data_IF_090963437936
#
_entry.id   IF_090963437936
#
_cell.length_a   1.000
_cell.length_b   1.000
_cell.length_c   1.000
_cell.angle_alpha   90.00
_cell.angle_beta   90.00
_cell.angle_gamma   90.00
#
_symmetry.space_group_name_H-M   'P 1'
#
loop_
_entity.id
_entity.type
_entity.pdbx_description
1 polymer ?
#
# COMPACT_ATOMS: atom_id res chain seq x y z
N UNK A 1 16.74 2.33 -9.83
CA UNK A 1 17.28 2.08 -8.71
C UNK A 1 17.04 0.82 -8.01
N UNK A 2 17.74 0.47 -7.42
CA UNK A 2 17.30 -0.76 -6.21
C UNK A 2 16.46 -0.80 -5.49
N UNK A 3 16.21 0.29 -5.02
CA UNK A 3 14.70 0.52 -3.84
C UNK A 3 14.01 1.13 -4.28
N UNK A 4 13.85 1.71 -5.92
CA UNK A 4 12.04 1.77 -6.40
C UNK A 4 11.58 0.39 -7.09
N UNK A 5 12.51 -0.35 -7.36
CA UNK A 5 11.93 -1.98 -7.47
C UNK A 5 11.54 -2.23 -6.06
N UNK A 6 11.89 -2.38 -5.16
CA UNK A 6 11.46 -3.17 -3.56
C UNK A 6 10.79 -2.14 -3.48
N UNK A 7 10.24 -1.17 -3.58
CA UNK A 7 8.94 -0.42 -3.31
C UNK A 7 7.70 -0.59 -4.18
N UNK A 8 7.95 -0.82 -5.67
CA UNK A 8 6.83 -1.48 -6.18
C UNK A 8 6.49 -2.84 -6.55
N UNK A 9 7.58 -3.71 -5.88
CA UNK A 9 7.35 -5.16 -5.51
C UNK A 9 6.74 -5.14 -4.29
N UNK A 10 6.63 -4.12 -3.38
CA UNK A 10 6.09 -3.86 -2.14
C UNK A 10 4.54 -3.51 -2.15
N UNK A 11 4.26 -2.40 -2.86
CA UNK A 11 2.73 -1.96 -3.30
C UNK A 11 2.19 -3.34 -4.19
N UNK A 12 2.99 -3.88 -5.02
CA UNK A 12 2.02 -4.93 -5.76
C UNK A 12 1.39 -5.81 -4.09
N UNK A 13 2.06 -6.42 -3.72
CA UNK A 13 1.81 -7.59 -2.41
C UNK A 13 0.38 -6.96 -1.71
N UNK A 14 0.98 -5.50 -1.06
CA UNK A 14 -0.12 -4.73 -0.28
C UNK A 14 -1.52 -4.25 -1.17
N UNK A 15 -1.37 -4.14 -2.54
CA UNK A 15 -2.66 -4.46 -2.97
C UNK A 15 -3.41 -5.47 -3.32
N UNK A 16 -2.34 -6.71 -3.48
CA UNK A 16 -2.89 -8.20 -3.34
C UNK A 16 -3.90 -8.44 -1.76
N UNK A 17 -3.08 -7.93 -0.76
CA UNK A 17 -3.46 -8.12 0.77
C UNK A 17 -4.63 -7.18 1.07
N UNK A 18 -4.99 -5.89 0.79
CA UNK A 18 -5.77 -4.67 0.10
C UNK A 18 -6.90 -5.20 -0.67
N UNK A 19 -6.88 -6.38 -2.00
CA UNK A 19 -8.00 -7.13 -2.41
C UNK A 19 -8.56 -8.12 -1.64
N UNK A 20 -7.61 -8.84 -0.96
CA UNK A 20 -8.08 -10.14 0.05
C UNK A 20 -8.93 -9.64 1.06
N UNK A 21 -8.71 -8.54 1.59
CA UNK A 21 -9.31 -7.66 3.20
C UNK A 21 -10.46 -7.53 2.25
N UNK A 22 -10.63 -6.50 1.59
CA UNK A 22 -11.90 -6.07 1.12
C UNK A 22 -13.22 -7.30 0.39
N UNK A 23 -12.31 -8.18 -0.41
CA UNK A 23 -12.96 -9.19 -0.69
C UNK A 23 -13.78 -9.99 0.78
N UNK A 24 -13.11 -10.28 2.00
CA UNK A 24 -14.43 -10.37 3.13
C UNK A 24 -14.32 -9.59 3.90
N UNK A 25 -14.33 -8.28 3.81
CA UNK A 25 -15.58 -7.62 4.32
C UNK A 25 -16.47 -7.20 3.46
N UNK A 26 -16.20 -7.75 2.12
CA UNK A 26 -17.83 -7.89 1.25
C UNK A 26 -18.62 -9.02 1.83
N UNK A 27 -18.01 -10.14 2.65
CA UNK A 27 -18.67 -10.87 3.33
C UNK A 27 -18.93 -10.83 4.54
N UNK A 28 -18.66 -9.70 5.18
CA UNK A 28 -18.69 -9.53 6.77
C UNK A 28 -18.82 -7.95 6.62
N UNK A 29 -19.41 -7.04 5.94
CA UNK A 29 -19.33 -5.24 6.03
C UNK A 29 -19.56 -5.15 7.77
N UNK A 30 -19.56 -5.39 8.27
CA UNK A 30 -19.76 -4.88 9.94
C UNK A 30 -18.49 -5.13 10.96
N UNK A 31 -17.69 -5.85 10.24
CA UNK A 31 -16.59 -6.06 10.93
C UNK A 31 -15.17 -5.38 11.11
N UNK A 32 -15.42 -4.15 12.04
CA UNK A 32 -14.89 -3.14 11.88
C UNK A 32 -12.75 -3.65 12.16
N UNK A 33 -12.61 -4.78 12.52
CA UNK A 33 -11.22 -5.42 12.32
C UNK A 33 -10.84 -4.97 11.49
N UNK A 34 -11.73 -5.64 10.11
CA UNK A 34 -11.32 -5.62 8.72
C UNK A 34 -11.49 -4.18 7.92
N UNK A 35 -12.22 -3.30 8.59
CA UNK A 35 -12.35 -2.02 8.08
C UNK A 35 -10.68 -1.51 8.45
N UNK A 36 -10.19 -1.54 9.64
CA UNK A 36 -9.71 -0.85 10.06
C UNK A 36 -8.13 -1.63 9.77
N UNK A 37 -7.88 -2.59 9.09
CA UNK A 37 -7.46 -3.46 8.40
C UNK A 37 -6.78 -2.57 7.21
N UNK A 38 -8.17 -2.61 6.32
CA UNK A 38 -7.87 -1.92 4.96
C UNK A 38 -7.70 -0.48 5.05
N UNK A 39 -7.97 0.09 6.05
CA UNK A 39 -7.22 1.73 6.16
C UNK A 39 -5.63 1.89 6.30
N UNK A 40 -5.28 0.81 7.40
CA UNK A 40 -4.17 0.82 7.28
C UNK A 40 -3.27 0.33 6.27
N UNK A 41 -3.90 -0.61 5.17
CA UNK A 41 -3.27 -0.81 3.80
C UNK A 41 -3.37 0.41 2.99
N UNK A 42 -4.23 1.17 3.02
CA UNK A 42 -4.54 1.97 2.27
C UNK A 42 -4.38 3.27 2.51
N UNK A 43 -3.22 3.58 3.34
CA UNK A 43 -2.54 4.84 4.58
C UNK A 43 -1.00 4.29 3.68
N UNK A 44 -0.54 2.80 4.24
CA UNK A 44 0.53 2.32 3.71
C UNK A 44 1.13 2.28 2.12
N UNK A 45 -0.28 1.49 1.52
CA UNK A 45 -0.21 2.03 -0.21
C UNK A 45 -0.13 3.58 -0.53
N UNK A 46 -0.60 4.36 -0.11
CA UNK A 46 -0.35 5.71 -0.32
C UNK A 46 0.77 6.54 -0.23
N UNK A 47 1.73 6.13 0.90
CA UNK A 47 2.42 6.58 1.10
C UNK A 47 3.51 6.25 0.46
N UNK A 48 3.51 5.16 -0.13
CA UNK A 48 4.70 4.25 -1.29
C UNK A 48 4.48 4.91 -2.15
N UNK A 49 3.29 5.17 -2.66
CA UNK A 49 3.07 5.71 -4.04
C UNK A 49 3.70 7.11 -4.43
N UNK A 50 3.36 7.52 -3.11
CA UNK A 50 4.07 9.11 -2.73
C UNK A 50 5.66 9.08 -3.17
N UNK A 51 5.92 8.06 -2.41
CA UNK A 51 7.90 7.52 -2.42
C UNK A 51 8.09 7.48 -4.05
N UNK A 52 7.53 6.96 -4.67
CA UNK A 52 7.60 6.41 -5.78
C UNK A 52 7.35 7.80 -7.07
N UNK A 53 6.87 8.50 -6.55
CA UNK A 53 6.28 9.57 -7.77
C UNK A 53 7.28 11.01 -7.11
N UNK A 54 7.75 11.08 -5.91
CA UNK A 54 8.71 12.28 -5.16
C UNK A 54 9.68 12.41 -6.45
N UNK A 55 9.88 13.72 -6.50
CA UNK A 55 11.10 13.93 -7.50
C UNK A 55 12.44 13.67 -6.79
N UNK A 56 13.16 13.10 -7.71
CA UNK A 56 14.28 12.51 -7.38
C UNK A 56 15.41 13.98 -7.16
N UNK A 57 15.40 14.49 -6.08
CA UNK A 57 16.16 15.53 -6.14
C UNK A 57 17.25 15.45 -5.56
N UNK A 58 18.59 15.22 -6.28
CA UNK A 58 19.87 14.74 -6.19
C UNK A 58 20.55 15.41 -4.72
N UNK A 59 20.70 15.09 -3.15
CA UNK A 59 20.87 15.57 -2.81
C UNK A 59 22.31 14.28 -2.41
N UNK A 60 22.89 14.23 -3.09
CA UNK A 60 24.19 13.03 -3.26
C UNK A 60 24.52 13.27 -4.59
N UNK A 61 25.40 14.41 -4.53
CA UNK A 61 26.31 14.84 -5.53
C UNK A 61 27.50 15.08 -4.63
#
# INVERSE_FOLDING_TARGET
MRTEDQVQRKLTELNKQKQSVQERLNSDPDNDFLKAQLEKLEDTTLMLEWVLNAPSGSYHS
#
